data_IF_099343599078
#
_entry.id   IF_099343599078
#
_cell.length_a   1.000
_cell.length_b   1.000
_cell.length_c   1.000
_cell.angle_alpha   90.00
_cell.angle_beta   90.00
_cell.angle_gamma   90.00
#
_symmetry.space_group_name_H-M   'P 1'
#
loop_
_entity.id
_entity.type
_entity.pdbx_description
1 polymer ?
#
# COMPACT_ATOMS: atom_id res chain seq x y z
N UNK A 1 -3.85 13.24 1.90
CA UNK A 1 -3.36 11.77 1.49
C UNK A 1 -2.36 11.37 2.16
N UNK A 2 -1.12 11.72 1.80
CA UNK A 2 -0.08 10.92 2.93
C UNK A 2 0.03 11.01 4.30
N UNK A 3 -0.22 12.47 4.90
CA UNK A 3 -0.52 12.73 5.99
C UNK A 3 -1.72 12.18 6.51
N UNK A 4 -2.60 12.06 5.82
CA UNK A 4 -3.96 11.39 6.90
C UNK A 4 -3.85 9.72 7.36
N UNK A 5 -3.05 9.54 6.03
CA UNK A 5 -2.99 7.95 6.18
C UNK A 5 -2.06 7.94 7.01
N UNK A 6 -1.24 8.58 7.48
CA UNK A 6 -0.06 8.59 8.60
C UNK A 6 -0.29 9.70 9.62
N UNK A 7 -1.78 10.16 10.15
CA UNK A 7 -2.19 10.72 11.40
C UNK A 7 -2.14 9.50 12.39
N UNK A 8 -1.00 9.84 13.08
CA UNK A 8 -0.98 8.90 14.78
C UNK A 8 -2.04 8.99 15.26
N UNK A 9 -3.18 10.18 15.30
CA UNK A 9 -4.60 9.98 16.62
C UNK A 9 -5.73 9.31 15.62
N UNK A 10 -5.12 8.63 14.22
CA UNK A 10 -6.02 7.92 13.16
C UNK A 10 -5.90 5.94 13.89
N UNK A 11 -4.31 6.04 13.30
CA UNK A 11 -3.63 4.79 13.14
C UNK A 11 -2.44 4.10 14.22
N UNK A 12 -2.34 5.25 15.60
CA UNK A 12 -1.77 4.89 16.50
C UNK A 12 -0.42 4.71 16.09
N UNK A 13 0.16 3.71 15.32
CA UNK A 13 1.71 3.76 15.05
C UNK A 13 1.74 3.62 13.57
N UNK A 14 1.49 5.06 12.81
CA UNK A 14 1.15 5.40 11.59
C UNK A 14 2.02 4.84 10.45
N UNK A 15 3.77 4.80 11.07
CA UNK A 15 5.07 4.47 10.44
C UNK A 15 5.26 2.81 10.07
N UNK A 16 4.19 2.10 10.99
CA UNK A 16 4.77 0.84 11.31
C UNK A 16 3.82 0.07 10.44
N UNK A 17 4.49 -0.77 9.06
CA UNK A 17 3.14 -2.46 8.56
C UNK A 17 2.84 -2.76 8.98
N UNK A 18 1.89 -2.84 9.94
CA UNK A 18 1.17 -3.71 10.69
C UNK A 18 -0.42 -4.05 9.93
N UNK A 19 -0.55 -5.19 9.04
CA UNK A 19 -1.84 -5.51 8.72
C UNK A 19 -3.09 -5.69 9.37
N UNK A 20 -2.78 -5.99 10.85
CA UNK A 20 -3.51 -6.56 11.49
C UNK A 20 -4.27 -5.59 12.27
N UNK A 21 -4.22 -4.29 11.96
CA UNK A 21 -5.10 -2.94 12.14
C UNK A 21 -5.64 -3.01 11.64
N UNK A 22 -6.64 -3.37 10.07
CA UNK A 22 -7.76 -3.63 9.29
C UNK A 22 -8.86 -4.97 10.16
N UNK A 23 -8.11 -5.59 10.85
CA UNK A 23 -8.79 -6.66 11.54
C UNK A 23 -9.37 -6.36 12.97
N UNK A 24 -8.96 -5.17 13.19
CA UNK A 24 -9.28 -4.88 14.36
C UNK A 24 -10.87 -4.27 14.84
N UNK A 25 -10.41 -2.89 13.69
CA UNK A 25 -12.32 -2.56 13.47
C UNK A 25 -12.38 -2.26 12.04
N UNK A 26 -13.57 -2.35 11.28
CA UNK A 26 -13.36 -1.37 9.94
C UNK A 26 -12.78 -0.08 10.20
N UNK A 27 -12.57 0.51 8.93
CA UNK A 27 -11.87 1.80 8.67
C UNK A 27 -13.38 2.38 8.34
N UNK A 28 -13.41 3.60 9.18
CA UNK A 28 -14.38 4.94 8.98
C UNK A 28 -14.06 5.48 7.61
N UNK A 29 -15.50 5.95 7.16
CA UNK A 29 -15.24 6.96 6.48
C UNK A 29 -14.20 7.97 6.90
N UNK A 30 -13.46 8.18 5.43
CA UNK A 30 -12.46 8.78 5.31
C UNK A 30 -11.07 9.10 6.00
N UNK A 31 -11.24 7.57 6.53
CA UNK A 31 -10.28 7.93 7.64
C UNK A 31 -8.69 6.88 6.34
N UNK A 32 -9.01 5.80 5.45
CA UNK A 32 -7.92 5.65 4.62
C UNK A 32 -8.26 6.38 3.34
N UNK A 33 -7.81 7.14 2.79
CA UNK A 33 -7.64 7.76 1.46
C UNK A 33 -6.83 7.79 0.78
N UNK A 34 -5.79 6.53 0.34
CA UNK A 34 -4.33 6.63 -0.76
C UNK A 34 -4.96 6.87 -2.05
N UNK A 35 -6.55 6.39 -2.07
CA UNK A 35 -7.06 7.30 -3.69
C UNK A 35 -8.40 7.91 -3.70
N UNK A 36 -8.16 9.09 -2.33
CA UNK A 36 -9.23 9.84 -1.97
C UNK A 36 -10.48 9.15 -1.07
N UNK A 37 -10.87 10.60 -0.46
CA UNK A 37 -11.85 10.32 0.21
C UNK A 37 -13.27 10.96 -0.16
N UNK A 38 -14.20 10.28 0.30
CA UNK A 38 -16.17 11.11 0.24
C UNK A 38 -16.53 9.61 -0.68
N UNK A 39 -18.13 9.66 -1.50
CA UNK A 39 -18.43 9.51 -2.05
C UNK A 39 -18.14 8.85 -3.21
N UNK A 40 -18.05 7.91 -4.26
CA UNK A 40 -17.82 8.12 -5.62
C UNK A 40 -18.63 8.40 -6.05
N UNK A 41 -19.97 7.84 -6.30
CA UNK A 41 -20.98 8.35 -7.13
C UNK A 41 -21.61 9.65 -6.94
N UNK A 42 -20.79 10.40 -5.89
CA UNK A 42 -21.33 12.15 -6.65
C UNK A 42 -20.10 12.88 -6.24
N UNK A 43 -18.98 12.31 -5.95
CA UNK A 43 -17.67 13.22 -6.27
C UNK A 43 -16.41 12.55 -6.54
N UNK A 44 -15.19 12.80 -6.16
CA UNK A 44 -14.15 12.87 -7.50
C UNK A 44 -12.98 11.26 -6.54
N UNK A 45 -14.05 10.61 -5.65
CA UNK A 45 -12.88 9.36 -5.37
C UNK A 45 -12.60 8.69 -6.67
N UNK A 46 -11.18 8.09 -6.32
CA UNK A 46 -10.94 7.27 -7.30
C UNK A 46 -11.96 5.96 -7.62
N UNK A 47 -12.63 6.00 -9.30
CA UNK A 47 -13.18 4.91 -10.08
C UNK A 47 -12.17 3.77 -9.27
N UNK A 48 -10.65 3.27 -9.23
CA UNK A 48 -9.94 2.54 -9.78
C UNK A 48 -9.94 1.88 -8.29
N UNK A 49 -10.19 1.69 -6.90
CA UNK A 49 -9.79 1.21 -6.03
C UNK A 49 -10.26 -0.10 -5.68
N UNK A 50 -11.49 -0.67 -6.23
CA UNK A 50 -11.92 -2.44 -6.25
C UNK A 50 -11.08 -2.64 -7.19
N UNK A 51 -10.75 -2.15 -8.69
CA UNK A 51 -9.89 -2.77 -9.03
C UNK A 51 -8.38 -2.54 -8.72
N UNK A 52 -7.88 -1.91 -7.95
CA UNK A 52 -6.57 -1.86 -7.56
C UNK A 52 -6.71 -2.87 -6.22
N UNK A 53 -7.11 -2.99 -5.42
CA UNK A 53 -7.58 -3.90 -4.39
C UNK A 53 -7.02 -5.03 -4.38
N UNK A 54 -8.65 -5.53 -5.74
CA UNK A 54 -8.10 -7.00 -6.49
C UNK A 54 -6.84 -7.28 -7.17
N UNK A 55 -6.74 -6.40 -7.84
CA UNK A 55 -5.07 -6.60 -8.10
C UNK A 55 -3.78 -6.96 -7.21
N UNK A 56 -3.82 -6.20 -6.18
CA UNK A 56 -3.22 -6.64 -4.93
C UNK A 56 -3.15 -7.34 -4.37
N UNK A 57 -4.50 -7.80 -4.16
CA UNK A 57 -4.87 -9.40 -3.30
C UNK A 57 -4.50 -10.42 -4.60
N UNK A 58 -4.81 -10.43 -5.53
CA UNK A 58 -4.21 -11.59 -6.49
C UNK A 58 -3.05 -11.56 -6.78
N UNK A 59 -2.25 -10.66 -7.35
CA UNK A 59 -0.76 -10.76 -6.91
C UNK A 59 -0.18 -10.96 -5.24
N UNK A 60 -0.54 -10.30 -4.35
CA UNK A 60 0.68 -10.72 -3.13
C UNK A 60 0.79 -12.19 -2.82
N UNK A 61 -0.34 -12.88 -3.44
CA UNK A 61 -0.63 -14.74 -3.17
C UNK A 61 -0.31 -15.19 -4.16
N UNK A 62 0.05 -14.46 -5.17
CA UNK A 62 0.81 -15.31 -6.20
C UNK A 62 2.48 -14.98 -5.65
N UNK A 63 2.58 -14.03 -5.36
CA UNK A 63 4.30 -13.78 -5.11
C UNK A 63 4.85 -14.60 -3.45
N UNK A 64 3.91 -14.43 -2.64
CA UNK A 64 3.97 -15.16 -1.56
C UNK A 64 4.11 -17.05 -1.72
N UNK A 65 3.94 -17.39 -3.14
CA UNK A 65 3.77 -18.78 -3.55
C UNK A 65 5.15 -18.74 -4.17
N UNK A 66 5.23 -17.76 -4.93
CA UNK A 66 6.65 -18.20 -5.63
C UNK A 66 7.90 -18.34 -4.96
N UNK A 67 9.03 -19.06 -6.02
CA UNK A 67 10.28 -19.34 -5.28
C UNK A 67 10.97 -18.00 -6.05
N UNK A 68 11.46 -17.02 -5.36
CA UNK A 68 12.66 -16.60 -6.00
C UNK A 68 14.12 -16.35 -4.74
N UNK A 69 14.82 -15.58 -5.05
CA UNK A 69 15.88 -14.72 -3.96
C UNK A 69 15.82 -13.15 -4.66
N UNK A 70 15.93 -12.43 -3.09
CA UNK A 70 16.59 -11.00 -3.32
C UNK A 70 17.71 -11.13 -3.15
N UNK A 71 18.91 -10.61 -4.16
CA UNK A 71 20.25 -10.44 -4.24
C UNK A 71 19.69 -9.03 -3.31
N UNK A 72 21.67 -8.57 -2.68
CA UNK A 72 22.04 -7.38 -1.97
C UNK A 72 21.73 -6.38 -2.95
N UNK A 73 21.01 -4.89 -2.56
CA UNK A 73 20.44 -4.12 -3.38
C UNK A 73 19.70 -3.04 -2.55
N UNK A 74 19.60 -1.69 -3.12
CA UNK A 74 19.28 -0.46 -2.50
C UNK A 74 17.66 -0.44 -2.42
N UNK A 75 17.51 -1.23 -1.26
CA UNK A 75 15.89 -1.09 -0.85
C UNK A 75 15.06 0.53 -0.74
N UNK A 76 16.24 1.35 -0.06
CA UNK A 76 15.56 2.62 0.68
C UNK A 76 14.90 3.07 -0.55
N UNK A 77 13.18 3.79 0.45
CA UNK A 77 12.96 4.21 -0.18
C UNK A 77 12.72 5.74 0.36
N UNK A 78 13.07 6.85 -0.86
CA UNK A 78 12.55 8.22 -0.79
C UNK A 78 11.93 8.52 -0.99
N UNK A 79 10.99 9.80 0.87
CA UNK A 79 10.10 10.64 0.28
C UNK A 79 10.28 11.71 -0.42
N UNK A 80 11.35 12.13 -0.88
CA UNK A 80 11.88 13.47 -1.76
C UNK A 80 11.38 12.84 -3.11
N UNK A 81 11.36 11.48 -3.72
CA UNK A 81 11.20 11.75 -4.75
C UNK A 81 9.17 11.45 -5.10
N UNK A 82 8.69 11.83 -5.94
CA UNK A 82 7.39 11.06 -6.54
C UNK A 82 7.58 11.03 -8.13
N UNK A 83 6.95 9.71 -7.98
CA UNK A 83 5.91 8.71 -7.38
C UNK A 83 7.35 7.86 -6.25
N UNK A 84 6.96 7.78 -5.32
CA UNK A 84 8.02 7.06 -4.49
C UNK A 84 8.39 5.63 -5.22
N UNK A 85 9.72 5.19 -5.27
CA UNK A 85 9.91 3.79 -5.68
C UNK A 85 10.90 2.85 -4.43
N UNK A 86 11.38 1.70 -4.43
CA UNK A 86 12.65 1.28 -3.82
C UNK A 86 13.55 2.14 -4.96
N UNK A 87 14.90 2.56 -4.37
CA UNK A 87 16.13 2.65 -5.19
C UNK A 87 15.96 1.99 -6.41
N UNK A 88 16.32 0.70 -6.34
CA UNK A 88 16.70 -0.74 -6.73
C UNK A 88 15.44 -1.29 -7.70
N UNK A 89 14.24 -1.50 -7.87
CA UNK A 89 12.97 -0.76 -8.50
C UNK A 89 12.65 -2.77 -8.20
N UNK A 90 12.75 -3.60 -6.66
CA UNK A 90 12.93 -4.66 -5.87
C UNK A 90 13.35 -5.72 -7.22
N UNK A 91 14.58 -5.83 -7.28
CA UNK A 91 15.09 -6.61 -7.72
C UNK A 91 14.94 -8.46 -7.85
N UNK A 92 14.64 -9.54 -8.24
CA UNK A 92 14.52 -10.53 -8.08
C UNK A 92 14.82 -11.15 -8.98
N UNK A 93 15.51 -12.97 -8.04
CA UNK A 93 16.32 -13.31 -9.17
C UNK A 93 15.90 -14.83 -9.06
N UNK A 94 16.32 -16.05 -10.21
CA UNK A 94 16.16 -17.56 -9.72
C UNK A 94 14.64 -18.06 -9.45
N UNK A 95 13.86 -16.87 -10.19
CA UNK A 95 12.56 -17.22 -10.34
C UNK A 95 12.13 -18.69 -10.69
N UNK A 96 11.28 -18.86 -10.00
CA UNK A 96 10.45 -20.61 -10.28
C UNK A 96 9.04 -20.58 -10.07
#
# INVERSE_FOLDING_TARGET
MYGQNHDESLWGDPYAFRPGRFLERPVERDELIPQGGGDPATGHRCPGEGVTVGGLEALAVRLARMEYTVPEQNLTISPHRVPTRPHSGVLLAGIR
#
